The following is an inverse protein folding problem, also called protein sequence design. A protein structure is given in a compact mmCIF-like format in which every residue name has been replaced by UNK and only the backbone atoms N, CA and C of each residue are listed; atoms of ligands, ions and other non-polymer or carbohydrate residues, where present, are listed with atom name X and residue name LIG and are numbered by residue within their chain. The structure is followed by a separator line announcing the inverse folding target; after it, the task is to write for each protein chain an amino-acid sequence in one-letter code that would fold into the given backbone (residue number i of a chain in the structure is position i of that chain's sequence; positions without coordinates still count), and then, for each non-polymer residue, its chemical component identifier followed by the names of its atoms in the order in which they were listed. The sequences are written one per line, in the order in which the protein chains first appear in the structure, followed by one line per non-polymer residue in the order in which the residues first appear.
data_IF_965186385991
#
_entry.id   IF_965186385991
#
_cell.length_a   1.000
_cell.length_b   1.000
_cell.length_c   1.000
_cell.angle_alpha   90.00
_cell.angle_beta   90.00
_cell.angle_gamma   90.00
#
_symmetry.space_group_name_H-M   'P 1'
#
loop_
_entity.id
_entity.type
_entity.pdbx_description
1 polymer ?
#
# COMPACT_ATOMS: atom_id res chain seq x y z
N UNK A 1 -2.15 -10.01 -9.81
CA UNK A 1 -0.89 -9.80 -10.42
C UNK A 1 -0.69 -10.19 -12.02
N UNK A 2 -1.25 -11.18 -12.33
CA UNK A 2 -1.30 -11.78 -13.68
C UNK A 2 -1.67 -10.99 -14.61
N UNK A 3 -3.36 -10.89 -13.86
CA UNK A 3 -3.81 -9.92 -15.33
C UNK A 3 -3.16 -7.99 -15.94
N UNK A 4 -2.81 -7.36 -14.72
CA UNK A 4 -1.60 -6.69 -14.84
C UNK A 4 -0.46 -6.55 -15.85
N UNK A 5 0.49 -8.31 -15.55
CA UNK A 5 1.48 -8.97 -16.48
C UNK A 5 0.89 -9.02 -17.48
N UNK A 6 -0.28 -9.82 -18.14
CA UNK A 6 -0.84 -9.87 -19.14
C UNK A 6 -1.25 -8.11 -19.99
N UNK A 7 -1.34 -7.40 -19.93
CA UNK A 7 -1.83 -6.11 -19.94
C UNK A 7 -0.45 -5.42 -20.03
N UNK A 8 0.51 -6.04 -20.05
CA UNK A 8 1.70 -5.16 -20.16
C UNK A 8 2.56 -3.94 -19.17
N UNK A 9 1.21 -3.71 -17.90
CA UNK A 9 1.33 -2.91 -17.22
C UNK A 9 2.24 -2.90 -16.19
N UNK A 10 2.49 -4.38 -15.95
CA UNK A 10 3.56 -4.94 -15.23
C UNK A 10 4.52 -6.04 -15.37
N UNK A 11 6.09 -5.48 -15.22
CA UNK A 11 6.72 -6.58 -16.00
C UNK A 11 7.42 -7.43 -15.36
N UNK A 12 7.81 -7.22 -13.97
CA UNK A 12 8.40 -7.49 -12.88
C UNK A 12 7.36 -7.85 -11.69
N UNK A 13 7.20 -8.94 -10.59
CA UNK A 13 6.79 -8.55 -9.40
C UNK A 13 7.90 -9.52 -8.59
N UNK A 14 8.60 -8.80 -7.99
CA UNK A 14 9.17 -8.88 -6.89
C UNK A 14 8.31 -9.38 -5.63
N UNK A 15 8.53 -10.62 -4.95
CA UNK A 15 7.95 -11.23 -3.76
C UNK A 15 9.20 -11.24 -2.42
N UNK A 16 8.78 -10.47 -1.92
CA UNK A 16 9.71 -10.42 -0.86
C UNK A 16 9.62 -11.56 0.57
N UNK A 17 10.48 -12.50 0.45
CA UNK A 17 10.03 -13.11 1.51
C UNK A 17 10.31 -12.98 3.19
N UNK A 18 9.19 -12.32 3.58
CA UNK A 18 9.17 -12.17 5.00
C UNK A 18 8.36 -13.16 5.72
N UNK A 19 8.13 -14.52 4.73
CA UNK A 19 7.63 -15.18 5.73
C UNK A 19 7.59 -15.96 7.16
N UNK A 20 7.04 -16.34 8.08
CA UNK A 20 7.16 -16.54 9.38
C UNK A 20 7.03 -17.90 9.26
N UNK A 21 6.24 -18.29 8.92
CA UNK A 21 5.60 -19.88 8.69
C UNK A 21 5.58 -20.64 7.51
N UNK A 22 6.45 -21.72 7.50
CA UNK A 22 6.78 -22.99 6.48
C UNK A 22 6.05 -22.75 5.56
N UNK A 23 4.80 -22.81 5.33
CA UNK A 23 3.31 -22.59 4.49
C UNK A 23 3.67 -21.31 3.76
N UNK A 24 3.88 -20.03 4.57
CA UNK A 24 3.89 -19.33 3.58
C UNK A 24 5.44 -18.96 2.88
N UNK A 25 6.54 -19.39 2.88
CA UNK A 25 7.35 -19.67 2.61
C UNK A 25 7.41 -20.61 1.31
N UNK A 26 6.96 -21.58 1.46
CA UNK A 26 6.43 -22.51 0.42
C UNK A 26 5.17 -21.65 -0.54
N UNK A 27 4.71 -21.36 0.06
CA UNK A 27 3.40 -20.18 -0.94
C UNK A 27 4.29 -19.73 -2.00
N UNK A 28 5.23 -19.00 -1.71
CA UNK A 28 6.33 -17.80 -2.26
C UNK A 28 7.06 -18.79 -3.05
N UNK A 29 7.53 -20.04 -3.15
CA UNK A 29 8.47 -20.24 -3.84
C UNK A 29 7.51 -20.76 -4.53
N UNK A 30 6.40 -21.57 -4.97
CA UNK A 30 5.03 -21.98 -5.96
C UNK A 30 5.28 -20.62 -6.94
N UNK A 31 4.65 -19.46 -6.06
CA UNK A 31 4.55 -18.57 -6.73
C UNK A 31 5.36 -18.04 -7.81
N UNK A 32 7.19 -17.89 -7.35
CA UNK A 32 7.77 -17.94 -7.89
C UNK A 32 7.86 -18.85 -8.79
N UNK A 33 7.64 -19.79 -8.31
CA UNK A 33 7.88 -20.88 -9.50
C UNK A 33 6.62 -21.24 -10.84
N UNK A 34 5.78 -20.42 -10.81
CA UNK A 34 4.34 -20.27 -11.63
C UNK A 34 4.66 -19.45 -12.76
N UNK A 35 5.73 -18.69 -13.00
CA UNK A 35 5.94 -17.53 -13.74
C UNK A 35 7.29 -16.75 -14.00
N UNK A 36 8.14 -16.66 -15.16
CA UNK A 36 9.66 -16.45 -14.72
C UNK A 36 9.48 -14.36 -14.87
N UNK A 37 8.27 -14.15 -14.16
CA UNK A 37 8.50 -12.58 -14.52
C UNK A 37 8.22 -12.29 -13.27
N UNK A 38 7.81 -13.61 -12.00
CA UNK A 38 7.78 -13.76 -10.61
C UNK A 38 9.41 -13.75 -10.16
N UNK A 39 9.69 -13.39 -8.96
CA UNK A 39 10.90 -13.20 -8.91
C UNK A 39 11.15 -13.23 -7.21
N UNK A 40 10.99 -14.16 -6.54
CA UNK A 40 11.35 -14.41 -5.08
C UNK A 40 12.89 -13.53 -4.45
N UNK A 41 12.58 -11.99 -3.92
CA UNK A 41 13.46 -12.11 -2.91
C UNK A 41 13.87 -12.43 -1.90
N UNK A 42 15.41 -13.31 -1.46
CA UNK A 42 14.68 -13.66 -0.22
C UNK A 42 15.22 -12.62 0.47
N UNK A 43 15.03 -13.49 1.84
CA UNK A 43 15.17 -12.25 2.96
C UNK A 43 16.98 -11.74 3.14
N UNK A 44 17.10 -10.56 3.20
CA UNK A 44 18.33 -10.66 3.08
C UNK A 44 19.50 -10.54 4.54
N UNK A 45 19.20 -11.23 5.19
CA UNK A 45 20.02 -11.72 6.32
C UNK A 45 19.73 -12.90 6.26
N UNK A 46 21.35 -13.83 7.05
CA UNK A 46 20.90 -15.35 7.09
C UNK A 46 20.53 -14.79 9.12
N UNK A 47 20.33 -14.29 9.42
CA UNK A 47 20.04 -14.03 11.03
C UNK A 47 18.52 -13.81 11.15
N UNK A 48 17.24 -14.64 10.48
CA UNK A 48 16.28 -15.06 11.00
C UNK A 48 15.65 -14.76 12.15
N UNK A 49 16.79 -14.93 13.24
CA UNK A 49 16.46 -14.83 14.54
C UNK A 49 16.76 -13.77 14.94
N UNK A 50 17.56 -12.54 14.64
CA UNK A 50 17.38 -10.95 15.34
C UNK A 50 16.10 -10.75 15.25
N UNK A 51 15.35 -10.78 13.54
CA UNK A 51 13.85 -9.96 13.39
C UNK A 51 12.68 -10.82 14.52
N UNK A 52 12.90 -12.39 15.44
CA UNK A 52 11.85 -12.24 16.21
C UNK A 52 12.29 -11.50 17.52
N UNK A 53 13.25 -11.28 17.85
CA UNK A 53 13.39 -10.49 19.04
C UNK A 53 13.40 -9.64 19.17
N UNK A 54 13.51 -8.31 18.49
CA UNK A 54 13.64 -6.76 18.03
C UNK A 54 12.52 -6.38 17.59
N UNK A 55 11.67 -7.13 17.15
CA UNK A 55 10.35 -5.98 16.39
C UNK A 55 10.57 -5.49 14.94
N UNK A 56 9.46 -5.96 14.24
CA UNK A 56 9.39 -5.85 12.38
C UNK A 56 9.97 -4.58 11.91
N UNK A 57 10.65 -3.30 12.34
CA UNK A 57 10.83 -2.58 11.65
C UNK A 57 12.04 -2.88 10.38
N UNK A 58 12.71 -3.52 11.51
CA UNK A 58 14.16 -3.71 10.94
C UNK A 58 14.45 -5.06 9.87
N UNK A 59 13.70 -5.83 9.18
CA UNK A 59 13.59 -6.45 8.49
C UNK A 59 13.43 -5.88 6.86
N UNK A 60 12.13 -5.26 7.15
CA UNK A 60 11.88 -4.53 5.63
C UNK A 60 12.63 -3.57 5.13
N UNK A 61 13.08 -2.81 5.94
CA UNK A 61 14.44 -2.16 5.48
C UNK A 61 15.51 -2.84 5.21
N UNK A 62 15.70 -4.02 5.38
CA UNK A 62 16.75 -4.85 4.36
C UNK A 62 16.29 -4.93 3.42
N UNK A 63 15.32 -5.35 2.91
CA UNK A 63 14.60 -5.57 1.48
C UNK A 63 14.71 -4.09 0.89
N UNK A 64 14.37 -2.73 1.40
CA UNK A 64 14.19 -1.77 1.13
C UNK A 64 16.01 -1.11 0.34
N UNK A 65 16.83 -1.55 1.37
CA UNK A 65 18.13 -1.99 1.00
C UNK A 65 18.51 -2.24 0.30
N UNK A 66 18.17 -3.70 0.22
CA UNK A 66 18.50 -5.06 -1.06
C UNK A 66 17.77 -4.13 -2.60
N UNK A 67 16.83 -3.45 -2.60
CA UNK A 67 16.57 -3.25 -3.55
C UNK A 67 16.93 -1.59 -4.57
N UNK A 68 17.36 -0.76 -3.30
CA UNK A 68 17.91 0.18 -3.87
C UNK A 68 18.68 0.45 -5.29
N UNK A 69 19.91 -1.02 -5.12
CA UNK A 69 20.95 -1.07 -6.33
C UNK A 69 19.97 -1.42 -7.39
N UNK A 70 18.72 -2.05 -7.43
CA UNK A 70 18.08 -2.29 -8.99
C UNK A 70 17.93 -1.12 -9.96
N UNK A 71 18.52 -0.83 -10.65
CA UNK A 71 19.31 0.49 -11.67
C UNK A 71 17.71 0.45 -12.69
N UNK A 72 17.00 0.34 -12.58
CA UNK A 72 15.72 0.10 -13.62
C UNK A 72 15.22 1.73 -13.21
N UNK A 73 15.01 2.78 -14.64
CA UNK A 73 14.46 4.08 -14.83
C UNK A 73 13.10 3.58 -14.80
N UNK A 74 12.13 2.67 -14.44
CA UNK A 74 11.02 2.31 -14.40
C UNK A 74 9.84 2.99 -12.72
N UNK A 75 9.33 3.03 -13.02
CA UNK A 75 7.86 3.61 -11.58
C UNK A 75 7.71 2.03 -10.95
N UNK A 76 8.11 2.06 -9.54
CA UNK A 76 7.90 1.05 -8.91
C UNK A 76 6.74 1.42 -7.74
N UNK A 77 5.98 0.17 -8.01
CA UNK A 77 5.27 -0.05 -6.89
C UNK A 77 4.68 -1.24 -6.31
N UNK A 78 4.79 -0.40 -4.73
CA UNK A 78 4.64 -1.93 -3.47
C UNK A 78 3.05 -2.02 -3.24
N UNK A 79 2.69 -3.12 -3.03
CA UNK A 79 1.42 -3.72 -2.71
C UNK A 79 1.73 -3.99 -0.98
N UNK A 80 1.12 -3.59 -0.18
CA UNK A 80 0.96 -4.55 1.01
C UNK A 80 0.38 -6.26 0.75
N UNK A 81 1.08 -7.33 1.58
CA UNK A 81 0.42 -8.54 1.55
C UNK A 81 -1.22 -9.11 1.70
N UNK A 82 -1.61 -8.19 2.53
CA UNK A 82 -3.15 -8.11 2.31
C UNK A 82 -4.18 -6.82 1.94
N UNK A 83 -3.44 -6.89 0.50
CA UNK A 83 -4.41 -6.13 -0.59
C UNK A 83 -4.99 -7.14 -1.27
N UNK A 84 -6.55 -6.88 -0.95
CA UNK A 84 -7.25 -8.37 -1.55
C UNK A 84 -8.44 -7.91 -2.51
N UNK A 85 -8.28 -6.99 -3.07
CA UNK A 85 -8.84 -6.18 -4.49
C UNK A 85 -7.82 -5.27 -4.66
N UNK A 86 -7.47 -4.58 -6.08
CA UNK A 86 -7.02 -3.81 -6.93
C UNK A 86 -7.74 -3.31 -8.61
N UNK A 87 -7.61 -2.16 -8.64
CA UNK A 87 -8.48 -1.79 -9.87
C UNK A 87 -8.01 -2.48 -11.08
N UNK A 88 -8.53 -2.22 -11.95
CA UNK A 88 -7.69 -2.14 -13.41
C UNK A 88 -6.81 -2.09 -13.88
N UNK A 89 -6.07 -2.93 -14.62
CA UNK A 89 -4.81 -2.88 -15.49
C UNK A 89 -4.51 -1.54 -16.29
N UNK A 90 -5.43 -0.70 -16.81
CA UNK A 90 -5.96 0.89 -17.29
C UNK A 90 -5.53 1.89 -16.26
N UNK A 91 -6.39 1.41 -14.81
CA UNK A 91 -6.04 2.62 -13.96
C UNK A 91 -4.97 2.54 -13.06
N UNK A 92 -4.07 1.34 -13.14
CA UNK A 92 -2.77 1.33 -12.45
C UNK A 92 -1.81 1.90 -13.47
N UNK A 93 -2.29 1.38 -14.91
CA UNK A 93 -1.44 2.36 -15.93
C UNK A 93 -1.68 4.11 -15.97
N UNK A 94 -3.01 4.25 -15.54
CA UNK A 94 -3.16 5.71 -15.07
C UNK A 94 -2.49 6.11 -13.58
N UNK A 95 -1.93 5.24 -12.66
CA UNK A 95 -1.35 6.04 -11.53
C UNK A 95 0.27 5.64 -11.88
N UNK A 96 0.66 4.81 -12.55
CA UNK A 96 1.88 4.61 -12.77
C UNK A 96 2.17 5.87 -13.57
N UNK A 97 1.78 6.31 -14.66
CA UNK A 97 2.07 7.63 -15.71
C UNK A 97 1.70 8.89 -14.37
N UNK A 98 0.74 8.87 -13.69
CA UNK A 98 0.28 9.89 -12.86
C UNK A 98 2.06 10.17 -11.96
N UNK A 99 2.37 8.90 -11.68
CA UNK A 99 4.03 8.81 -10.44
C UNK A 99 4.96 9.38 -11.51
N UNK A 100 5.18 9.05 -13.17
CA UNK A 100 5.94 9.44 -14.04
C UNK A 100 5.70 11.10 -14.06
N UNK A 101 4.61 11.49 -14.09
CA UNK A 101 4.71 13.27 -13.99
C UNK A 101 4.66 13.99 -12.71
N UNK A 102 4.61 12.81 -11.88
CA UNK A 102 4.93 14.16 -10.52
C UNK A 102 6.58 14.09 -10.10
N UNK A 103 7.11 13.32 -11.11
CA UNK A 103 8.78 13.80 -10.55
C UNK A 103 9.37 15.22 -10.32
N UNK A 104 9.96 14.94 -9.48
CA UNK A 104 10.63 15.97 -8.44
C UNK A 104 9.76 16.99 -7.95
N UNK A 105 8.06 16.77 -8.04
CA UNK A 105 7.05 17.26 -7.81
C UNK A 105 6.73 16.69 -5.96
N UNK A 106 6.21 15.46 -6.44
CA UNK A 106 5.94 14.19 -5.27
C UNK A 106 6.90 12.99 -5.24
N UNK A 107 7.13 12.85 -4.22
CA UNK A 107 8.40 11.32 -4.08
C UNK A 107 7.62 10.27 -3.96
N UNK A 108 6.63 10.56 -3.44
CA UNK A 108 5.53 8.78 -3.25
C UNK A 108 3.74 9.19 -3.74
N UNK A 109 3.73 8.26 -4.40
CA UNK A 109 2.19 8.39 -4.90
C UNK A 109 1.19 7.13 -4.28
N UNK A 110 0.65 7.75 -3.31
CA UNK A 110 -0.65 6.69 -3.16
C UNK A 110 -1.82 6.24 -3.98
N UNK A 111 -1.60 4.77 -3.79
CA UNK A 111 -3.26 4.64 -3.97
C UNK A 111 -4.36 5.15 -3.33
N UNK A 112 -5.64 4.84 -3.70
CA UNK A 112 -6.97 5.22 -3.26
C UNK A 112 -7.38 3.96 -2.70
N UNK A 113 -7.36 3.75 -1.08
CA UNK A 113 -6.88 2.59 -0.54
C UNK A 113 -8.29 2.77 0.39
N UNK A 114 -9.31 1.32 0.26
CA UNK A 114 -10.44 1.14 0.84
C UNK A 114 -9.78 0.75 1.98
N UNK A 115 -10.85 0.87 3.32
CA UNK A 115 -10.05 0.92 4.70
C UNK A 115 -8.90 1.31 5.30
N UNK A 116 -8.72 2.57 4.74
CA UNK A 116 -7.86 3.45 5.10
C UNK A 116 -8.08 4.78 5.80
N UNK A 117 -7.43 5.31 6.92
CA UNK A 117 -8.40 6.59 7.50
C UNK A 117 -7.89 7.83 6.85
N UNK A 118 -6.38 7.47 6.42
CA UNK A 118 -6.80 8.83 5.26
C UNK A 118 -7.75 9.23 3.88
N UNK A 119 -7.84 7.90 3.25
CA UNK A 119 -8.78 7.79 2.36
C UNK A 119 -10.31 7.41 2.78
N UNK A 120 -10.68 7.44 3.80
CA UNK A 120 -11.64 7.47 4.22
C UNK A 120 -12.35 8.96 4.64
N UNK A 121 -11.17 9.90 5.45
CA UNK A 121 -11.16 10.90 5.46
C UNK A 121 -11.57 12.15 3.71
N UNK A 122 -10.51 11.44 2.77
CA UNK A 122 -10.56 12.81 1.17
C UNK A 122 -12.35 12.12 1.00
N UNK A 123 -12.74 10.38 1.03
CA UNK A 123 -13.31 9.69 0.15
C UNK A 123 -14.88 10.38 0.57
N UNK A 124 -15.19 10.69 2.17
CA UNK A 124 -16.07 11.23 3.12
C UNK A 124 -16.30 13.20 2.97
N UNK A 125 -15.10 13.50 2.20
CA UNK A 125 -15.32 15.08 1.94
C UNK A 125 -16.53 15.53 1.32
N UNK A 126 -17.18 16.36 2.34
CA UNK A 126 -18.81 17.02 2.14
C UNK A 126 -18.49 17.69 0.51
N UNK A 127 -17.17 18.30 -0.01
CA UNK A 127 -17.18 18.82 -1.53
C UNK A 127 -16.49 18.31 -2.67
N UNK A 128 -15.80 17.30 -1.72
CA UNK A 128 -14.94 16.50 -2.74
C UNK A 128 -14.97 15.19 -3.22
N UNK A 129 -15.47 14.60 -1.78
CA UNK A 129 -15.85 13.09 -1.46
C UNK A 129 -16.67 12.10 -2.66
N UNK A 130 -16.35 11.08 -2.60
CA UNK A 130 -17.19 9.87 -3.81
C UNK A 130 -18.32 9.66 -2.58
N UNK A 131 -17.93 9.35 -1.38
CA UNK A 131 -19.29 8.58 -0.46
C UNK A 131 -19.44 9.67 0.09
N UNK A 132 -21.17 9.12 0.51
CA UNK A 132 -21.67 10.00 1.49
C UNK A 132 -22.07 9.84 2.39
N UNK A 133 -21.55 11.02 3.56
CA UNK A 133 -21.49 10.75 5.00
C UNK A 133 -22.33 8.83 5.91
N UNK A 134 -21.54 8.12 5.19
CA UNK A 134 -22.14 6.95 5.52
C UNK A 134 -21.45 6.13 6.62
N UNK A 135 -19.91 6.70 6.88
CA UNK A 135 -19.02 6.28 7.43
C UNK A 135 -18.73 6.99 8.79
N UNK A 136 -18.23 7.31 9.99
CA UNK A 136 -17.61 8.39 10.94
C UNK A 136 -16.23 8.44 9.73
N UNK A 137 -16.61 10.17 9.62
CA UNK A 137 -15.44 10.41 9.39
C UNK A 137 -14.41 10.84 10.26
N UNK A 138 -12.98 10.70 9.91
CA UNK A 138 -11.69 11.11 10.74
C UNK A 138 -11.62 12.73 10.89
N UNK A 139 -11.35 13.15 12.12
CA UNK A 139 -11.33 14.73 12.07
C UNK A 139 -9.58 15.23 10.50
N UNK A 140 -9.70 16.04 10.78
CA UNK A 140 -8.65 16.32 9.98
C UNK A 140 -7.78 17.57 10.72
N UNK A 141 -6.31 17.57 10.69
CA UNK A 141 -5.68 16.49 10.05
C UNK A 141 -5.82 15.17 10.64
N UNK A 142 -6.27 13.76 9.58
CA UNK A 142 -6.06 12.78 10.44
C UNK A 142 -4.92 11.81 11.20
N UNK A 143 -3.76 12.88 11.27
CA UNK A 143 -2.86 12.42 11.61
C UNK A 143 -1.77 12.70 12.93
N UNK A 144 -2.35 13.46 13.35
CA UNK A 144 -2.09 14.02 14.63
C UNK A 144 -1.17 13.39 15.63
N UNK A 145 0.34 13.22 15.36
CA UNK A 145 1.15 12.32 16.07
C UNK A 145 1.34 11.00 16.14
N UNK A 146 0.15 10.41 15.80
CA UNK A 146 0.51 9.16 15.48
C UNK A 146 -0.60 8.10 14.54
N UNK A 147 -0.99 8.91 13.53
CA UNK A 147 -2.03 7.84 12.79
C UNK A 147 -2.75 7.05 13.56
N UNK A 148 -3.47 7.30 14.27
CA UNK A 148 -4.24 6.55 15.26
C UNK A 148 -5.46 7.58 15.63
N UNK A 149 -6.26 7.01 14.72
CA UNK A 149 -7.66 7.53 14.79
C UNK A 149 -8.21 5.89 15.09
N UNK A 150 -9.60 6.44 15.33
CA UNK A 150 -10.28 5.24 16.30
C UNK A 150 -10.77 4.28 14.95
N UNK A 151 -10.62 4.48 13.48
CA UNK A 151 -10.71 3.49 12.25
C UNK A 151 -9.74 2.43 12.42
N UNK A 152 -8.64 3.03 12.46
CA UNK A 152 -7.70 2.43 12.45
C UNK A 152 -7.61 0.76 13.32
N UNK A 153 -8.84 0.83 14.21
CA UNK A 153 -8.15 0.30 15.61
C UNK A 153 -9.71 -0.87 15.28
N UNK A 154 -10.40 0.01 15.04
CA UNK A 154 -12.07 -0.52 14.57
C UNK A 154 -12.38 -1.17 13.70
N UNK A 155 -12.33 -2.82 13.96
CA UNK A 155 -12.77 -3.98 13.18
C UNK A 155 -14.34 -4.22 12.83
N UNK A 156 -15.24 -3.69 12.87
CA UNK A 156 -16.65 -3.09 13.29
C UNK A 156 -16.58 -2.15 11.92
N UNK A 157 -15.99 -1.46 11.60
CA UNK A 157 -15.79 0.31 11.10
C UNK A 157 -15.06 -0.73 9.73
N UNK A 158 -14.17 -1.27 9.73
CA UNK A 158 -13.58 -2.12 8.51
C UNK A 158 -14.34 -2.78 7.94
N UNK A 159 -15.02 -3.70 8.81
CA UNK A 159 -16.38 -4.70 8.24
C UNK A 159 -17.42 -3.94 7.46
N UNK A 160 -17.63 -3.06 8.07
CA UNK A 160 -19.00 -1.70 7.53
C UNK A 160 -18.24 -1.13 6.02
N UNK A 161 -16.60 -0.83 6.21
CA UNK A 161 -16.07 -0.51 4.81
C UNK A 161 -16.39 -1.35 3.61
N UNK A 162 -15.51 -2.49 4.21
CA UNK A 162 -15.53 -3.64 3.14
C UNK A 162 -16.96 -3.89 2.53
N UNK A 163 -18.07 -4.24 3.34
CA UNK A 163 -19.57 -4.40 2.98
C UNK A 163 -20.24 -3.31 1.75
N UNK A 164 -19.65 -2.60 1.89
CA UNK A 164 -20.12 -1.01 1.58
C UNK A 164 -19.44 -1.06 0.21
N UNK A 165 -18.17 -2.09 -0.27
CA UNK A 165 -17.17 -1.48 -1.05
C UNK A 165 -18.01 -2.77 -1.96
N UNK A 166 -18.25 -4.20 -1.61
CA UNK A 166 -18.64 -5.24 -2.03
C UNK A 166 -20.30 -5.23 -2.64
N UNK A 167 -21.11 -4.26 -1.60
CA UNK A 167 -22.18 -3.59 -2.24
C UNK A 167 -22.47 -2.51 -3.68
N UNK A 168 -21.59 -1.64 -3.55
CA UNK A 168 -21.58 -0.63 -4.08
C UNK A 168 -20.45 -0.78 -5.10
N UNK A 169 -19.92 -2.05 -5.71
CA UNK A 169 -18.35 -1.88 -6.39
C UNK A 169 -17.36 -1.12 -5.74
N UNK A 170 -16.15 -1.77 -5.59
CA UNK A 170 -14.68 -0.96 -5.17
C UNK A 170 -14.74 0.01 -5.74
N UNK A 171 -14.62 0.20 -6.97
CA UNK A 171 -14.26 1.32 -7.76
C UNK A 171 -15.58 2.93 -7.63
N UNK A 172 -16.63 2.10 -7.07
CA UNK A 172 -17.55 3.58 -6.28
C UNK A 172 -16.59 4.41 -5.11
N UNK A 173 -15.64 4.14 -4.77
CA UNK A 173 -14.07 4.55 -3.94
C UNK A 173 -13.75 5.76 -4.57
N UNK A 174 -13.56 5.88 -6.13
CA UNK A 174 -12.51 6.34 -7.13
C UNK A 174 -13.06 7.84 -7.25
N UNK A 175 -12.13 8.21 -6.82
CA UNK A 175 -12.15 10.13 -7.08
C UNK A 175 -11.51 10.71 -8.21
N UNK A 176 -11.85 11.33 -9.00
CA UNK A 176 -11.21 12.27 -10.09
C UNK A 176 -10.37 13.51 -9.39
N UNK A 177 -10.04 13.41 -7.82
CA UNK A 177 -8.94 14.45 -7.70
C UNK A 177 -8.25 13.74 -6.78
N UNK A 178 -6.70 13.90 -7.17
CA UNK A 178 -5.51 14.30 -6.53
C UNK A 178 -5.48 15.14 -4.91
N UNK A 179 -5.02 14.30 -3.91
CA UNK A 179 -5.09 15.46 -2.76
C UNK A 179 -3.88 15.42 -2.51
N UNK A 180 -3.08 16.63 -1.87
CA UNK A 180 -1.72 16.57 -1.53
C UNK A 180 -2.06 16.37 0.12
N UNK A 181 -0.98 15.52 0.38
CA UNK A 181 -1.01 15.07 1.79
C UNK A 181 0.24 15.79 2.66
N UNK A 182 0.91 16.68 2.47
CA UNK A 182 1.71 17.17 3.36
C UNK A 182 2.67 15.82 4.22
N UNK A 183 2.94 16.64 5.55
CA UNK A 183 3.92 15.45 5.87
C UNK A 183 3.10 15.07 7.35
N UNK A 184 3.35 13.94 7.24
CA UNK A 184 2.67 12.93 8.62
C UNK A 184 3.08 11.58 8.99
N UNK A 185 2.22 10.54 9.35
CA UNK A 185 2.48 9.51 9.37
C UNK A 185 0.94 8.76 8.53
N UNK A 186 1.17 8.34 7.50
CA UNK A 186 0.18 7.53 6.75
C UNK A 186 1.13 5.96 6.46
N UNK A 187 -0.13 5.36 6.74
CA UNK A 187 -0.06 3.52 6.23
C UNK A 187 0.22 3.91 4.00
N UNK A 188 1.22 2.78 3.94
CA UNK A 188 2.03 2.77 2.98
C UNK A 188 1.54 1.58 2.18
N UNK A 189 -0.06 0.94 2.84
CA UNK A 189 -0.29 0.03 1.87
C UNK A 189 -0.15 -0.25 0.33
N UNK A 190 -0.59 0.46 -0.78
CA UNK A 190 -0.14 0.50 -1.61
C UNK A 190 0.63 2.05 -2.52
N UNK A 191 1.73 2.24 -2.53
CA UNK A 191 2.12 3.62 -3.10
C UNK A 191 3.01 3.08 -4.47
N UNK A 192 3.46 4.37 -4.85
CA UNK A 192 4.24 4.50 -6.33
C UNK A 192 5.35 4.94 -5.92
N UNK A 193 6.57 4.89 -6.86
CA UNK A 193 7.73 6.04 -7.13
C UNK A 193 8.35 5.96 -8.08
N UNK A 194 9.43 6.22 -8.35
CA UNK A 194 10.62 6.06 -9.41
C UNK A 194 11.54 6.42 -8.93
N UNK A 195 12.22 4.71 -9.66
CA UNK A 195 13.20 3.63 -9.35
C UNK A 195 14.50 4.82 -8.74
N UNK A 196 14.32 5.71 -9.10
CA UNK A 196 15.82 6.62 -8.80
C UNK A 196 15.35 7.41 -7.66
N UNK A 197 14.33 8.02 -7.43
CA UNK A 197 13.91 8.31 -6.23
C UNK A 197 14.25 7.81 -4.65
N UNK A 198 14.12 7.25 -4.57
CA UNK A 198 14.36 6.17 -3.41
C UNK A 198 15.66 5.52 -2.86
N UNK A 199 16.76 5.36 -4.75
CA UNK A 199 17.88 5.52 -4.76
C UNK A 199 19.09 5.93 -3.82
N UNK A 200 18.97 6.94 -3.25
CA UNK A 200 20.00 7.67 -2.55
C UNK A 200 19.89 7.01 -1.24
N UNK A 201 18.28 6.70 -0.66
CA UNK A 201 18.45 6.15 1.16
C UNK A 201 19.65 4.68 1.47
N UNK A 202 20.00 5.61 2.35
CA UNK A 202 20.59 4.97 2.82
C UNK A 202 19.90 4.05 4.34
N UNK A 203 19.06 2.86 4.12
CA UNK A 203 18.12 2.43 4.67
C UNK A 203 18.35 2.06 6.34
N UNK A 204 19.52 1.46 6.36
CA UNK A 204 20.51 1.05 7.76
C UNK A 204 20.67 2.29 8.24
N UNK A 205 20.59 3.59 7.68
CA UNK A 205 20.86 5.05 8.85
C UNK A 205 19.50 5.21 9.35
N UNK A 206 17.91 4.94 8.41
CA UNK A 206 17.27 5.37 8.75
C UNK A 206 16.49 5.12 10.33
N UNK A 207 16.50 6.14 11.29
CA UNK A 207 16.02 5.73 12.65
C UNK A 207 14.62 5.30 13.16
N UNK A 208 14.09 5.59 11.88
CA UNK A 208 12.43 5.39 12.21
C UNK A 208 12.14 4.17 11.60
N UNK A 209 10.78 3.57 11.43
CA UNK A 209 10.40 2.35 11.06
C UNK A 209 9.93 3.25 9.16
N UNK A 210 9.60 2.56 8.33
CA UNK A 210 9.37 2.85 6.54
C UNK A 210 8.38 3.56 6.56
N UNK A 211 7.49 3.40 7.00
CA UNK A 211 6.32 4.18 7.05
C UNK A 211 6.49 5.68 7.56
N UNK A 212 6.96 5.95 8.61
CA UNK A 212 7.55 6.84 8.92
C UNK A 212 8.01 8.06 8.22
N UNK A 213 9.01 7.04 7.87
CA UNK A 213 10.32 7.86 7.31
C UNK A 213 9.59 8.17 5.31
N UNK A 214 8.97 7.16 5.31
CA UNK A 214 8.46 7.47 3.42
C UNK A 214 7.24 8.56 3.70
N UNK A 215 6.77 8.55 4.55
CA UNK A 215 5.57 9.56 4.83
C UNK A 215 5.72 11.23 5.84
N UNK A 216 7.15 10.82 6.33
CA UNK A 216 7.28 12.81 6.47
C UNK A 216 8.50 13.10 6.90
N UNK A 217 9.87 12.17 6.90
CA UNK A 217 11.24 12.57 6.61
C UNK A 217 11.54 12.82 5.62
N UNK A 218 11.45 11.48 4.78
CA UNK A 218 11.96 11.32 3.23
C UNK A 218 11.37 13.25 2.64
N UNK A 219 10.16 13.08 2.27
CA UNK A 219 9.61 13.98 1.71
C UNK A 219 10.29 15.62 2.25
N UNK A 220 10.43 15.31 3.36
CA UNK A 220 11.33 16.64 3.98
C UNK A 220 13.00 16.89 3.08
N UNK A 221 13.09 15.60 2.97
CA UNK A 221 14.80 15.32 3.02
C UNK A 221 15.12 15.50 1.58
N UNK A 222 14.06 15.25 1.07
CA UNK A 222 14.31 15.22 -1.10
C UNK A 222 13.84 16.26 -1.34
N UNK A 223 13.56 17.45 -0.45
CA UNK A 223 13.66 19.23 -0.77
C UNK A 223 11.92 19.41 -1.75
N UNK A 224 11.25 18.43 -1.44
CA UNK A 224 9.78 18.33 -2.05
C UNK A 224 8.88 19.43 -1.56
N UNK A 225 8.87 20.16 -2.45
CA UNK A 225 8.10 21.61 -2.81
C UNK A 225 6.43 21.38 -1.61
N UNK A 226 6.26 19.59 -2.19
CA UNK A 226 4.80 19.60 -2.07
C UNK A 226 4.31 18.44 -0.96
N UNK A 227 5.39 17.70 -0.61
CA UNK A 227 5.25 16.53 -0.39
C UNK A 227 4.66 15.02 -0.80
N UNK A 228 4.06 13.94 -0.69
CA UNK A 228 3.47 13.13 -0.90
C UNK A 228 2.30 13.37 -1.44
N UNK A 229 1.66 12.64 -2.69
CA UNK A 229 -0.11 12.93 -3.41
C UNK A 229 -0.38 11.87 -2.91
N UNK A 230 -1.82 11.82 -2.55
CA UNK A 230 -2.90 10.80 -2.83
C UNK A 230 -3.50 11.04 -3.91
N UNK A 231 -3.32 9.98 -5.30
CA UNK A 231 -4.00 9.62 -6.57
C UNK A 231 -5.47 9.07 -6.11
N UNK A 232 -6.50 9.57 -6.61
CA UNK A 232 -7.79 9.53 -6.38
C UNK A 232 -8.57 8.18 -7.11
N UNK A 233 -7.98 8.07 -8.36
CA UNK A 233 -8.30 7.34 -9.86
C UNK A 233 -7.81 5.87 -9.66
N UNK A 234 -6.92 5.47 -9.06
CA UNK A 234 -6.64 4.07 -8.98
C UNK A 234 -6.62 3.40 -7.24
N UNK A 235 -7.94 2.66 -6.97
CA UNK A 235 -8.52 1.91 -6.34
C UNK A 235 -7.48 0.69 -5.62
N UNK A 236 -7.41 0.16 -4.60
CA UNK A 236 -7.23 -0.92 -4.15
C UNK A 236 -7.76 -1.25 -2.92
N UNK A 237 -8.02 -2.36 -2.39
CA UNK A 237 -8.69 -2.69 -0.93
C UNK A 237 -7.52 -3.56 -0.04
N UNK A 238 -7.40 -3.06 0.86
CA UNK A 238 -6.47 -3.49 2.27
C UNK A 238 -7.62 -3.97 3.58
N UNK A 239 -7.27 -5.35 3.21
CA UNK A 239 -8.39 -6.20 4.33
C UNK A 239 -8.15 -5.49 5.48
N UNK A 240 -6.77 -5.92 6.33
CA UNK A 240 -7.18 -5.38 7.57
C UNK A 240 -5.73 -4.91 8.06
N UNK A 241 -5.80 -3.53 8.58
CA UNK A 241 -4.71 -3.24 9.85
C UNK A 241 -4.78 -3.82 11.14
N UNK A 242 -3.38 -4.51 11.33
CA UNK A 242 -3.41 -5.36 13.09
C UNK A 242 -4.25 -5.47 13.98
N UNK A 243 -5.05 -4.25 14.69
CA UNK A 243 -6.09 -3.72 15.66
C UNK A 243 -7.03 -4.47 15.21
N UNK A 244 -7.43 -4.66 13.82
CA UNK A 244 -8.60 -5.07 13.51
C UNK A 244 -9.09 -6.50 13.41
N UNK A 245 -7.72 -7.51 12.55
CA UNK A 245 -7.61 -8.34 12.32
C UNK A 245 -8.37 -9.81 13.43
N UNK A 246 -8.43 -9.56 14.56
CA UNK A 246 -8.96 -10.53 15.68
C UNK A 246 -10.82 -10.36 15.11
N UNK A 247 -11.07 -8.99 14.75
CA UNK A 247 -12.96 -8.97 14.52
C UNK A 247 -13.13 -9.06 13.23
N UNK A 248 -12.00 -9.13 11.97
CA UNK A 248 -12.42 -9.54 10.53
C UNK A 248 -12.03 -11.04 9.92
N UNK A 249 -10.89 -11.65 10.78
CA UNK A 249 -11.09 -13.09 10.70
C UNK A 249 -12.23 -13.79 11.31
N UNK A 250 -13.50 -13.38 11.71
CA UNK A 250 -14.58 -14.05 11.52
C UNK A 250 -15.49 -14.07 10.60
N UNK A 251 -15.25 -12.97 9.54
CA UNK A 251 -15.99 -12.37 8.38
C UNK A 251 -14.95 -12.52 7.29
N UNK A 252 -13.65 -13.26 7.55
CA UNK A 252 -12.68 -13.36 6.61
C UNK A 252 -13.36 -13.86 5.29
N UNK A 253 -13.48 -15.25 5.48
CA UNK A 253 -13.68 -15.98 4.38
C UNK A 253 -14.96 -15.24 2.95
N UNK A 254 -16.08 -15.32 3.88
CA UNK A 254 -17.24 -14.34 2.69
C UNK A 254 -16.71 -13.26 2.32
N UNK A 255 -15.70 -12.54 2.88
CA UNK A 255 -15.51 -11.19 2.28
C UNK A 255 -13.67 -11.52 0.69
N UNK A 256 -13.38 -12.02 1.30
CA UNK A 256 -12.05 -12.48 0.86
C UNK A 256 -12.57 -13.48 -1.11
N UNK A 257 -13.66 -14.51 -0.31
CA UNK A 257 -14.28 -14.68 -1.74
C UNK A 257 -14.67 -13.61 -2.68
N UNK A 258 -15.72 -13.02 -2.12
CA UNK A 258 -16.18 -11.63 -2.63
C UNK A 258 -15.61 -10.93 -3.37
N UNK A 259 -14.17 -10.64 -2.63
CA UNK A 259 -12.84 -9.63 -3.36
C UNK A 259 -12.37 -10.66 -4.74
N UNK A 260 -12.41 -11.81 -4.43
CA UNK A 260 -11.58 -12.62 -5.33
C UNK A 260 -12.82 -13.35 -6.81
N UNK A 261 -14.07 -12.59 -6.19
CA UNK A 261 -15.15 -13.12 -7.38
C UNK A 261 -14.75 -11.58 -8.55
N UNK A 262 -14.80 -10.64 -7.46
CA UNK A 262 -14.77 -9.26 -8.42
C UNK A 262 -13.38 -9.13 -9.52
N UNK A 263 -12.68 -10.02 -8.78
CA UNK A 263 -10.99 -9.97 -9.23
C UNK A 263 -11.20 -11.29 -10.38
N UNK A 264 -11.79 -12.14 -10.52
CA UNK A 264 -11.88 -13.03 -11.63
C UNK A 264 -11.35 -14.19 -11.48
N UNK A 265 -10.97 -14.54 -10.19
CA UNK A 265 -10.11 -15.31 -9.68
C UNK A 265 -10.74 -16.47 -8.99
#
# INVERSE_FOLDING_TARGET
MARYHAAGVVHEWHVWDNGRLAEDVAYMQELNASAPWITLVPYPSQDKRALAIKGRPHGIKLFWDSQRHVTTCGVRIRFDDDIVWADSPARLADFLDATRRSRGVHPVLYANTINNPLWAWAQQDPKTGTIPNRLPRPAWPPFHRFGMNSLWRRGDLAARVHRLALKEGPEYFRSNRDVEIGWGRYSINCIAWLGETLRPISWGAVKTDEEFYLTHDFPSDANSSRGNLMHGGFVVAHFAFGPQKAYLEKEAAPVLAAYAALAGV
#
